data_IF_628808326391
#
_entry.id   IF_628808326391
#
_cell.length_a   1.000
_cell.length_b   1.000
_cell.length_c   1.000
_cell.angle_alpha   90.00
_cell.angle_beta   90.00
_cell.angle_gamma   90.00
#
_symmetry.space_group_name_H-M   'P 1'
#
loop_
_entity.id
_entity.type
_entity.pdbx_description
1 polymer ?
#
# COMPACT_ATOMS: atom_id res chain seq x y z
N UNK A 1 -9.09 4.19 22.25
CA UNK A 1 -8.78 5.41 21.25
C UNK A 1 -9.71 5.90 20.70
N UNK A 2 -10.05 7.23 20.34
CA UNK A 2 -10.80 7.78 19.46
C UNK A 2 -9.59 7.65 18.21
N UNK A 3 -10.54 7.56 16.98
CA UNK A 3 -9.94 7.83 15.72
C UNK A 3 -10.74 8.46 14.83
N UNK A 4 -9.75 9.17 14.46
CA UNK A 4 -10.73 10.29 13.24
C UNK A 4 -10.50 10.71 12.36
N UNK A 5 -11.32 10.85 11.33
CA UNK A 5 -10.86 10.93 9.89
C UNK A 5 -10.51 12.57 9.56
N UNK A 6 -9.84 12.19 8.46
CA UNK A 6 -9.18 13.89 7.76
C UNK A 6 -9.23 13.46 6.19
N UNK A 7 -9.94 14.73 5.90
CA UNK A 7 -10.25 14.85 4.60
C UNK A 7 -9.62 15.78 3.70
N UNK A 8 -8.97 15.92 2.58
CA UNK A 8 -8.77 17.06 1.82
C UNK A 8 -7.57 16.70 0.35
N UNK A 9 -7.09 17.54 0.07
CA UNK A 9 -6.56 17.33 -1.11
C UNK A 9 -4.93 16.82 -0.20
N UNK A 10 -4.14 16.29 -1.01
CA UNK A 10 -3.13 15.50 -0.54
C UNK A 10 -2.10 16.75 0.12
N UNK A 11 -1.82 18.18 -0.29
CA UNK A 11 -0.92 18.63 0.46
C UNK A 11 -1.80 19.40 1.39
N UNK A 12 -3.28 19.24 1.60
CA UNK A 12 -3.79 20.20 2.77
C UNK A 12 -3.76 19.08 3.68
N UNK A 13 -3.98 18.06 4.21
CA UNK A 13 -4.58 16.88 4.73
C UNK A 13 -3.33 16.69 4.99
N UNK A 14 -2.33 16.58 4.49
CA UNK A 14 -0.69 16.10 5.01
C UNK A 14 -0.33 17.11 6.22
N UNK A 15 -0.32 18.56 6.03
CA UNK A 15 0.18 18.95 7.05
C UNK A 15 -0.65 18.88 7.88
N UNK A 16 -1.65 18.53 8.09
CA UNK A 16 -2.53 18.07 9.72
C UNK A 16 -2.61 16.80 10.01
N UNK A 17 -1.72 16.00 9.17
CA UNK A 17 -1.71 14.75 9.34
C UNK A 17 -0.49 14.33 10.73
N UNK A 18 -0.72 13.51 11.72
CA UNK A 18 0.64 13.07 12.43
C UNK A 18 1.10 11.71 11.86
N UNK A 19 2.23 11.66 11.78
CA UNK A 19 2.51 10.60 10.40
C UNK A 19 2.13 9.24 11.30
N UNK A 20 3.20 9.30 12.31
CA UNK A 20 3.05 8.16 13.50
C UNK A 20 1.92 7.77 14.51
N UNK A 21 0.63 8.42 14.05
CA UNK A 21 -0.25 7.87 14.42
C UNK A 21 -1.69 7.14 13.06
N UNK A 22 -1.32 7.63 11.97
CA UNK A 22 -1.83 7.26 11.08
C UNK A 22 -2.02 5.84 10.65
N UNK A 23 -2.93 5.26 11.28
CA UNK A 23 -3.58 3.60 10.87
C UNK A 23 -2.95 3.04 9.76
N UNK A 24 -2.20 2.23 10.10
CA UNK A 24 -1.16 1.06 9.02
C UNK A 24 -2.61 0.46 8.13
N UNK A 25 -2.70 -0.45 7.25
CA UNK A 25 -3.41 -1.22 6.52
C UNK A 25 -3.84 -2.11 6.63
N UNK A 26 -3.29 -3.00 7.93
CA UNK A 26 -3.89 -3.70 8.38
C UNK A 26 -5.14 -3.36 9.64
N UNK A 27 -4.32 -2.11 10.46
CA UNK A 27 -5.61 -1.42 11.13
C UNK A 27 -6.57 -1.08 10.75
N UNK A 28 -6.27 -0.51 9.37
CA UNK A 28 -7.31 0.00 8.54
C UNK A 28 -8.22 -1.19 7.84
N UNK A 29 -8.15 -2.30 7.95
CA UNK A 29 -8.65 -3.77 7.47
C UNK A 29 -9.38 -3.88 8.82
N UNK A 30 -8.65 -3.91 9.83
CA UNK A 30 -9.60 -4.39 11.36
C UNK A 30 -10.91 -3.07 11.29
N UNK A 31 -10.20 -1.69 10.84
CA UNK A 31 -11.46 -0.77 11.05
C UNK A 31 -12.61 -0.66 10.59
N UNK A 32 -12.34 -1.51 9.35
CA UNK A 32 -13.43 -1.45 8.34
C UNK A 32 -14.60 -2.45 8.57
N UNK A 33 -14.12 -3.83 9.59
CA UNK A 33 -14.71 -4.79 10.32
C UNK A 33 -16.03 -3.91 11.25
N UNK A 34 -15.21 -3.02 11.88
CA UNK A 34 -16.14 -2.60 13.53
C UNK A 34 -16.84 -1.28 12.85
N UNK A 35 -16.59 -0.53 11.64
CA UNK A 35 -17.09 0.58 11.33
C UNK A 35 -18.11 0.50 9.85
N UNK A 36 -18.69 -0.38 9.20
CA UNK A 36 -19.39 -0.52 7.91
C UNK A 36 -19.31 0.48 7.42
N UNK A 37 -19.56 1.80 7.74
CA UNK A 37 -19.48 3.23 6.79
C UNK A 37 -18.08 3.73 6.25
N UNK A 38 -16.80 2.33 7.03
CA UNK A 38 -15.70 3.10 6.09
C UNK A 38 -15.42 2.33 5.30
N UNK A 39 -16.88 1.11 4.91
CA UNK A 39 -17.18 0.25 3.88
C UNK A 39 -16.80 0.40 2.31
N UNK A 40 -17.64 2.02 2.24
CA UNK A 40 -17.65 2.76 1.15
C UNK A 40 -16.85 4.01 0.26
N UNK A 41 -15.95 3.89 1.61
CA UNK A 41 -14.82 4.84 1.12
C UNK A 41 -13.33 4.15 1.30
N UNK A 42 -12.36 4.26 0.11
CA UNK A 42 -11.36 4.31 0.16
C UNK A 42 -10.59 4.82 0.88
N UNK A 43 -9.28 4.38 1.52
CA UNK A 43 -8.56 4.57 2.80
C UNK A 43 -6.63 4.63 2.51
N UNK A 44 -6.68 6.00 2.51
CA UNK A 44 -4.74 6.22 2.36
C UNK A 44 -4.18 5.47 3.67
N UNK A 45 -3.11 4.76 2.83
CA UNK A 45 -2.09 3.91 4.26
C UNK A 45 -0.55 4.77 3.78
N UNK A 46 -0.32 5.18 5.22
CA UNK A 46 1.37 5.90 5.07
C UNK A 46 2.28 5.05 5.00
N UNK A 47 2.50 3.49 4.55
CA UNK A 47 3.22 2.57 4.04
C UNK A 47 3.81 3.13 2.62
N UNK A 48 5.16 3.13 2.92
CA UNK A 48 6.11 3.78 1.57
C UNK A 48 6.03 2.16 1.23
N UNK A 49 5.94 2.30 -0.38
CA UNK A 49 6.17 1.03 -0.86
C UNK A 49 7.75 1.18 -1.74
N UNK A 50 8.98 0.98 -1.23
CA UNK A 50 10.23 0.90 -2.09
C UNK A 50 10.33 0.01 -3.18
N UNK A 51 10.69 0.40 -4.14
CA UNK A 51 11.40 -0.75 -5.22
C UNK A 51 12.78 -0.57 -5.69
N UNK A 52 13.17 -1.75 -5.79
CA UNK A 52 14.64 -1.93 -6.12
C UNK A 52 15.05 -2.90 -6.94
N UNK A 53 16.88 -2.34 -6.96
CA UNK A 53 17.43 -4.14 -7.74
C UNK A 53 18.23 -4.29 -6.17
N UNK A 54 18.19 -5.40 -6.12
CA UNK A 54 19.25 -5.68 -4.97
C UNK A 54 20.42 -6.68 -5.61
N UNK A 55 21.83 -7.00 -4.38
CA UNK A 55 23.28 -7.34 -5.18
C UNK A 55 22.84 -8.55 -6.19
N UNK A 56 22.05 -9.25 -6.04
CA UNK A 56 21.67 -9.94 -6.49
C UNK A 56 20.98 -10.05 -7.96
N UNK A 57 20.47 -9.21 -8.23
CA UNK A 57 20.05 -8.26 -9.23
C UNK A 57 18.55 -8.40 -9.29
N UNK A 58 17.84 -9.04 -8.15
CA UNK A 58 16.65 -8.77 -8.45
C UNK A 58 15.62 -7.73 -8.00
N UNK A 59 14.53 -7.84 -8.64
CA UNK A 59 13.56 -6.73 -8.30
C UNK A 59 13.00 -6.75 -7.20
N UNK A 60 13.24 -5.99 -5.99
CA UNK A 60 12.61 -6.46 -4.98
C UNK A 60 11.38 -5.28 -4.57
N UNK A 61 10.89 -5.20 -3.71
CA UNK A 61 9.27 -3.94 -3.31
C UNK A 61 9.63 -4.69 -1.50
N UNK A 62 9.81 -3.33 -1.15
CA UNK A 62 9.76 -2.90 0.29
C UNK A 62 8.92 -2.17 0.68
N UNK A 63 8.06 -2.91 1.92
CA UNK A 63 6.71 -2.11 2.15
C UNK A 63 6.96 -1.81 3.71
N UNK A 64 7.39 -0.45 3.86
CA UNK A 64 7.51 0.03 5.73
C UNK A 64 6.88 1.06 5.93
N UNK A 65 6.45 0.95 7.77
CA UNK A 65 5.85 1.43 8.14
C UNK A 65 6.28 2.48 8.93
N UNK A 66 7.59 2.64 9.37
CA UNK A 66 7.90 3.83 10.17
C UNK A 66 8.63 4.70 9.33
N UNK A 67 9.14 5.54 8.40
CA UNK A 67 9.16 6.00 7.53
C UNK A 67 8.73 6.86 6.74
N UNK A 68 7.67 7.43 7.35
CA UNK A 68 6.25 8.57 6.52
C UNK A 68 7.64 9.59 6.35
N UNK A 69 8.75 10.27 6.52
CA UNK A 69 9.80 11.01 6.20
C UNK A 69 10.32 11.35 4.92
N UNK A 70 9.84 9.53 4.69
CA UNK A 70 10.48 10.10 2.55
C UNK A 70 9.86 10.37 1.74
N UNK A 71 8.12 10.49 2.58
CA UNK A 71 7.60 11.32 1.48
C UNK A 71 7.08 12.77 1.77
N UNK A 72 7.32 13.06 3.42
CA UNK A 72 7.35 14.15 4.12
C UNK A 72 8.19 15.37 4.50
N UNK A 73 9.40 15.26 4.16
CA UNK A 73 10.77 16.35 4.05
C UNK A 73 10.37 17.38 2.65
N UNK A 74 10.07 16.66 1.73
CA UNK A 74 9.74 17.96 0.36
C UNK A 74 8.12 17.16 -0.18
N UNK A 75 7.21 17.71 0.87
CA UNK A 75 5.84 17.01 -0.10
C UNK A 75 5.31 17.76 -1.49
N UNK A 76 5.85 19.29 -1.29
CA UNK A 76 5.27 19.57 -2.79
C UNK A 76 5.81 18.98 -4.14
N UNK A 77 7.33 18.77 -4.00
CA UNK A 77 7.97 17.86 -5.17
C UNK A 77 7.72 16.30 -5.45
N UNK A 78 7.25 15.96 -4.04
CA UNK A 78 6.49 14.73 -3.91
C UNK A 78 5.58 14.22 -4.56
N UNK A 79 4.28 15.39 -3.99
CA UNK A 79 3.28 15.51 -5.04
C UNK A 79 3.48 15.41 -6.19
N UNK A 80 4.11 16.56 -6.74
CA UNK A 80 5.00 17.07 -8.14
C UNK A 80 5.02 15.36 -9.10
N UNK A 81 5.98 14.83 -8.15
CA UNK A 81 7.16 13.65 -9.12
C UNK A 81 5.53 12.63 -9.35
N UNK A 82 4.49 12.14 -8.32
CA UNK A 82 3.91 11.29 -8.10
C UNK A 82 2.33 11.47 -9.38
N UNK A 83 1.94 13.16 -9.35
CA UNK A 83 1.63 13.45 -10.22
C UNK A 83 1.58 13.44 -11.70
N UNK A 84 3.10 13.48 -11.98
CA UNK A 84 3.99 13.80 -13.33
C UNK A 84 3.86 12.09 -13.71
N UNK A 85 4.32 11.12 -12.68
CA UNK A 85 4.98 10.29 -13.05
C UNK A 85 4.60 8.54 -12.22
N UNK A 86 3.45 8.95 -11.31
CA UNK A 86 3.32 7.79 -10.75
C UNK A 86 3.98 7.41 -9.65
N UNK A 87 5.37 7.64 -9.63
CA UNK A 87 6.55 7.29 -9.15
C UNK A 87 7.43 8.31 -8.20
N UNK A 88 8.07 8.39 -7.28
CA UNK A 88 8.61 9.38 -6.30
C UNK A 88 10.20 8.63 -6.22
N UNK A 89 10.91 9.70 -6.91
CA UNK A 89 12.51 9.16 -7.20
C UNK A 89 12.84 9.96 -5.96
N UNK A 90 13.20 8.40 -5.31
CA UNK A 90 13.74 8.39 -3.69
C UNK A 90 15.34 8.65 -3.81
N UNK A 91 15.95 9.51 -3.21
CA UNK A 91 17.47 8.95 -2.86
C UNK A 91 17.62 7.81 -2.15
N UNK A 92 18.35 6.90 -3.05
CA UNK A 92 18.62 5.18 -2.53
C UNK A 92 19.18 4.98 -1.54
N UNK A 93 20.04 5.84 -0.81
CA UNK A 93 20.91 5.84 -0.15
C UNK A 93 20.50 6.32 1.74
N UNK A 94 19.51 7.57 1.19
CA UNK A 94 19.11 7.71 2.17
C UNK A 94 17.81 6.68 2.56
N UNK A 95 16.98 5.95 1.53
CA UNK A 95 16.26 5.02 1.53
C UNK A 95 16.88 4.14 2.44
N UNK A 96 17.54 3.48 2.27
CA UNK A 96 18.30 2.53 2.95
C UNK A 96 18.36 1.95 4.31
N UNK A 97 17.64 2.89 5.41
CA UNK A 97 17.68 3.26 6.76
C UNK A 97 16.36 2.81 6.33
N UNK A 98 15.17 3.22 5.70
CA UNK A 98 14.21 2.34 5.87
C UNK A 98 14.05 1.33 5.62
N UNK A 99 14.87 0.68 4.53
CA UNK A 99 15.08 -0.93 4.42
C UNK A 99 15.72 -1.88 4.78
N UNK A 100 16.20 -1.52 5.95
CA UNK A 100 16.78 -2.07 7.04
C UNK A 100 16.28 -1.81 8.74
N UNK A 101 15.29 -1.23 8.31
CA UNK A 101 14.40 -1.08 9.77
C UNK A 101 13.62 -2.05 9.86
N UNK A 102 13.42 -2.85 10.82
CA UNK A 102 13.08 -4.25 12.00
C UNK A 102 11.84 -4.26 11.07
N UNK A 103 10.54 -3.11 10.73
CA UNK A 103 9.27 -3.06 10.31
C UNK A 103 8.78 -3.53 9.29
N UNK A 104 10.33 -3.48 8.11
CA UNK A 104 10.43 -3.35 6.68
C UNK A 104 10.21 -4.42 6.56
N UNK A 105 9.30 -4.82 5.60
CA UNK A 105 9.41 -6.37 4.61
C UNK A 105 9.51 -5.96 3.52
N UNK A 106 10.35 -7.01 3.12
CA UNK A 106 11.12 -7.29 1.38
C UNK A 106 9.98 -7.91 0.73
N UNK A 107 10.30 -8.27 -0.17
CA UNK A 107 9.52 -9.27 -1.56
C UNK A 107 10.00 -9.46 -2.51
N UNK A 108 10.41 -10.66 -2.77
CA UNK A 108 10.89 -10.94 -4.18
C UNK A 108 9.85 -10.82 -4.93
N UNK A 109 9.99 -9.82 -6.25
CA UNK A 109 8.67 -9.44 -6.87
C UNK A 109 9.00 -10.59 -8.12
N UNK A 110 10.34 -11.67 -8.02
CA UNK A 110 10.28 -12.74 -8.83
C UNK A 110 9.42 -14.14 -8.51
N UNK A 111 9.21 -14.26 -7.45
CA UNK A 111 8.03 -14.94 -6.49
C UNK A 111 7.09 -14.45 -6.15
N UNK A 112 6.53 -13.34 -6.52
CA UNK A 112 4.89 -13.21 -6.83
C UNK A 112 4.12 -14.03 -7.80
N UNK A 113 3.13 -14.42 -7.45
CA UNK A 113 2.53 -15.10 -8.59
C UNK A 113 1.51 -14.07 -9.03
N UNK A 114 1.66 -13.28 -9.69
CA UNK A 114 0.96 -12.09 -10.61
C UNK A 114 -0.06 -13.05 -11.78
N UNK A 115 -1.29 -12.66 -10.87
CA UNK A 115 -2.44 -13.15 -12.14
C UNK A 115 -2.85 -11.87 -13.31
N UNK A 116 -2.65 -11.34 -12.77
CA UNK A 116 -2.93 -10.28 -14.31
C UNK A 116 -1.49 -9.21 -14.21
N UNK A 117 -1.04 -8.96 -15.97
CA UNK A 117 0.61 -8.62 -15.92
C UNK A 117 0.30 -7.69 -16.48
N UNK A 118 0.55 -6.38 -16.39
CA UNK A 118 0.93 -4.64 -17.21
C UNK A 118 2.52 -4.73 -17.14
N UNK A 119 2.57 -4.00 -18.46
CA UNK A 119 4.36 -3.09 -18.38
C UNK A 119 4.61 -2.49 -17.15
N UNK A 120 3.80 -1.88 -16.60
CA UNK A 120 3.95 -1.13 -15.26
C UNK A 120 3.62 -1.32 -13.69
N UNK A 121 2.46 -2.53 -13.85
CA UNK A 121 2.69 -2.99 -12.60
C UNK A 121 1.81 -4.70 -12.62
N UNK A 122 1.76 -5.05 -11.89
CA UNK A 122 1.22 -6.63 -11.46
C UNK A 122 -0.09 -6.94 -10.25
N UNK A 123 -1.17 -7.80 -10.66
CA UNK A 123 -1.79 -7.87 -9.77
C UNK A 123 -1.96 -9.58 -9.73
N UNK A 124 -1.43 -8.92 -7.75
CA UNK A 124 -1.77 -10.69 -7.23
C UNK A 124 -3.70 -10.93 -6.95
N UNK A 125 -3.67 -12.02 -7.36
CA UNK A 125 -4.88 -12.19 -6.73
C UNK A 125 -4.98 -13.14 -5.54
N UNK A 126 -6.00 -12.78 -4.33
CA UNK A 126 -5.88 -13.18 -3.01
C UNK A 126 -7.52 -14.08 -3.02
N UNK A 127 -7.97 -14.77 -3.36
CA UNK A 127 -9.22 -15.71 -3.05
C UNK A 127 -9.57 -15.44 -1.74
N UNK A 128 -10.75 -15.50 -1.31
CA UNK A 128 -11.40 -15.04 -0.17
C UNK A 128 -11.63 -16.54 0.11
N UNK A 129 -12.20 -17.79 -0.70
CA UNK A 129 -12.32 -18.61 0.02
C UNK A 129 -11.25 -20.21 0.52
N UNK A 130 -10.79 -20.00 0.32
CA UNK A 130 -9.44 -21.28 0.33
C UNK A 130 -8.00 -21.07 1.07
N UNK A 131 -8.39 -20.03 2.57
CA UNK A 131 -7.09 -19.84 2.91
C UNK A 131 -5.59 -20.33 2.98
N UNK A 132 -5.21 -19.30 1.49
CA UNK A 132 -4.36 -19.23 1.13
C UNK A 132 -3.70 -20.40 0.17
N UNK A 133 -4.48 -21.43 0.08
CA UNK A 133 -4.32 -22.81 -0.42
C UNK A 133 -3.67 -22.77 -1.52
N UNK A 134 -4.20 -22.09 -2.62
CA UNK A 134 -3.69 -21.61 -3.82
C UNK A 134 -2.32 -20.63 -4.13
N UNK A 135 -2.12 -20.15 -3.05
CA UNK A 135 -0.87 -18.86 -2.65
C UNK A 135 0.56 -19.54 -2.49
N UNK A 136 1.73 -19.09 -3.10
CA UNK A 136 3.17 -19.32 -2.66
C UNK A 136 3.50 -18.74 -1.14
N UNK A 137 4.84 -18.87 -0.61
CA UNK A 137 4.98 -18.37 0.97
C UNK A 137 5.21 -16.25 0.44
N UNK A 138 5.76 -16.05 -0.86
CA UNK A 138 5.65 -14.93 -1.00
C UNK A 138 4.86 -13.99 -0.85
N UNK A 139 3.70 -14.74 -1.66
CA UNK A 139 1.93 -14.28 -2.28
C UNK A 139 1.26 -14.26 -0.44
N UNK A 140 1.69 -14.99 0.37
CA UNK A 140 0.76 -15.77 1.79
C UNK A 140 1.59 -13.97 2.76
N UNK A 141 3.15 -13.73 2.39
CA UNK A 141 3.73 -12.87 3.18
C UNK A 141 3.38 -11.33 2.71
N UNK A 142 2.71 -11.32 1.33
CA UNK A 142 2.55 -10.21 0.77
C UNK A 142 1.15 -9.84 1.43
N UNK A 143 -0.28 -11.05 1.55
CA UNK A 143 -1.28 -10.91 1.60
C UNK A 143 -1.17 -10.38 2.94
N UNK A 144 -1.02 -11.08 4.08
CA UNK A 144 -0.71 -10.61 5.49
C UNK A 144 -0.27 -9.24 5.71
N UNK A 145 0.79 -8.98 4.98
CA UNK A 145 1.33 -7.41 5.18
C UNK A 145 0.76 -6.67 4.80
N UNK A 146 -0.32 -6.69 3.71
CA UNK A 146 -1.45 -6.13 3.52
C UNK A 146 -2.44 -6.19 3.86
N UNK A 147 -2.31 -6.39 5.56
CA UNK A 147 -3.94 -6.99 5.88
C UNK A 147 -4.96 -7.83 5.60
N UNK A 148 -4.56 -8.75 4.18
CA UNK A 148 -5.66 -9.53 4.30
C UNK A 148 -5.47 -10.93 4.95
N UNK A 149 -5.35 -11.35 6.34
CA UNK A 149 -5.02 -12.04 7.09
C UNK A 149 -6.39 -13.08 7.48
N UNK A 150 -6.76 -14.54 7.43
CA UNK A 150 -7.53 -15.51 7.35
C UNK A 150 -9.01 -14.65 7.55
N UNK A 151 -8.54 -14.70 9.02
CA UNK A 151 -10.05 -13.59 9.46
C UNK A 151 -10.57 -12.26 8.99
N UNK A 152 -10.09 -11.65 7.86
CA UNK A 152 -10.44 -10.42 7.22
C UNK A 152 -10.93 -11.04 5.71
N UNK A 153 -10.01 -12.23 5.42
CA UNK A 153 -11.03 -12.78 4.43
C UNK A 153 -12.44 -13.51 4.60
N UNK A 154 -12.17 -13.99 5.69
CA UNK A 154 -13.58 -14.48 6.00
C UNK A 154 -14.55 -13.26 5.72
N UNK A 155 -14.40 -11.99 6.66
CA UNK A 155 -15.10 -11.39 6.32
C UNK A 155 -15.65 -10.80 4.74
N UNK A 156 -14.64 -9.99 4.18
CA UNK A 156 -14.59 -10.35 2.65
C UNK A 156 -15.60 -11.10 1.67
N UNK A 157 -15.52 -11.99 2.32
CA UNK A 157 -16.24 -13.32 1.34
C UNK A 157 -18.19 -13.38 2.42
N UNK A 158 -18.20 -12.82 3.63
CA UNK A 158 -19.17 -12.61 4.06
C UNK A 158 -19.65 -11.05 3.40
N UNK A 159 -19.32 -10.83 2.39
CA UNK A 159 -19.45 -9.54 2.17
C UNK A 159 -19.71 -9.65 0.57
N UNK A 160 -19.90 -10.90 0.32
CA UNK A 160 -19.93 -11.15 -0.84
C UNK A 160 -18.65 -11.04 -1.85
N UNK A 161 -17.97 -10.54 -1.49
CA UNK A 161 -16.36 -10.08 -2.18
C UNK A 161 -15.77 -11.68 -2.45
N UNK A 162 -15.55 -12.32 -3.51
CA UNK A 162 -15.09 -13.96 -3.72
C UNK A 162 -13.15 -13.76 -3.99
N UNK A 163 -13.04 -12.77 -4.34
CA UNK A 163 -11.68 -12.17 -5.04
C UNK A 163 -11.07 -10.47 -4.21
N UNK A 164 -9.89 -10.62 -3.55
CA UNK A 164 -9.31 -9.71 -3.47
C UNK A 164 -7.92 -9.58 -3.93
N UNK A 165 -6.99 -7.76 -3.70
CA UNK A 165 -5.73 -8.24 -4.37
C UNK A 165 -4.77 -7.47 -4.20
N UNK A 166 -3.81 -7.42 -4.37
CA UNK A 166 -2.86 -6.54 -4.00
C UNK A 166 -2.20 -6.19 -5.78
N UNK A 167 -2.25 -4.50 -5.92
CA UNK A 167 -1.78 -3.85 -7.07
C UNK A 167 -0.39 -3.38 -6.75
N UNK A 168 0.88 -3.75 -7.52
CA UNK A 168 2.00 -3.25 -7.31
C UNK A 168 3.13 -3.43 -8.68
N UNK A 169 4.26 -2.71 -8.50
CA UNK A 169 5.16 -2.35 -9.83
C UNK A 169 5.16 -4.14 -10.19
N UNK A 170 5.21 -4.33 -11.59
CA UNK A 170 6.07 -5.04 -12.00
C UNK A 170 7.16 -5.40 -12.31
N UNK A 171 7.70 -6.96 -12.02
CA UNK A 171 9.12 -6.67 -11.81
C UNK A 171 10.13 -6.33 -13.02
N UNK A 172 9.43 -6.29 -14.30
CA UNK A 172 10.66 -5.59 -15.42
C UNK A 172 10.39 -4.11 -15.35
N UNK A 173 8.90 -3.77 -14.80
CA UNK A 173 9.56 -2.40 -14.49
C UNK A 173 10.17 -1.49 -13.61
N UNK A 174 9.95 -2.53 -12.54
CA UNK A 174 11.25 -2.35 -11.41
C UNK A 174 12.71 -2.10 -11.82
N UNK A 175 12.87 -3.68 -12.85
CA UNK A 175 14.11 -3.52 -13.49
C UNK A 175 14.75 -2.34 -14.23
N UNK A 176 13.74 -1.41 -14.81
CA UNK A 176 13.64 -0.83 -15.78
C UNK A 176 13.96 0.60 -15.22
N UNK A 177 13.47 0.84 -14.52
CA UNK A 177 12.92 2.58 -13.29
C UNK A 177 13.02 2.54 -11.83
N UNK A 178 13.82 1.50 -11.43
CA UNK A 178 13.87 1.61 -9.67
C UNK A 178 15.22 2.43 -9.98
N UNK A 179 15.76 2.96 -9.26
CA UNK A 179 14.73 3.27 -7.59
C UNK A 179 14.04 4.28 -7.48
N UNK A 180 12.82 3.43 -6.97
CA UNK A 180 11.03 4.65 -6.89
C UNK A 180 10.90 4.31 -5.90
N UNK A 181 9.74 5.17 -5.36
CA UNK A 181 8.86 4.65 -4.16
C UNK A 181 7.32 5.40 -4.57
N UNK A 182 5.95 4.65 -4.07
CA UNK A 182 4.86 4.82 -4.39
C UNK A 182 3.75 5.13 -2.71
N UNK A 183 2.75 5.94 -2.96
CA UNK A 183 1.86 5.94 -1.86
C UNK A 183 1.40 4.80 -2.50
N UNK A 184 0.19 4.15 -0.88
CA UNK A 184 -0.78 3.04 -1.35
C UNK A 184 -2.19 3.61 -0.49
N UNK A 185 -2.95 2.48 -0.82
CA UNK A 185 -4.43 2.69 -0.69
C UNK A 185 -4.65 1.41 -0.52
N UNK A 186 -5.80 1.15 0.13
CA UNK A 186 -7.35 0.63 0.60
C UNK A 186 -8.20 0.64 0.16
N UNK A 187 -8.35 0.00 -1.41
CA UNK A 187 -9.82 0.42 -1.81
C UNK A 187 -11.05 -0.42 -0.68
N UNK A 188 -12.27 0.37 -1.34
CA UNK A 188 -13.66 0.16 -0.57
C UNK A 188 -14.24 -0.97 -1.04
N UNK A 189 -15.51 -1.31 -0.26
CA UNK A 189 -15.29 -2.69 -0.20
C UNK A 189 -16.43 -2.80 -1.73
N UNK A 190 -16.92 -2.23 -2.54
CA UNK A 190 -17.26 -1.99 -4.04
C UNK A 190 -16.18 -2.55 -4.83
N UNK A 191 -14.93 -2.42 -4.53
CA UNK A 191 -13.96 -2.45 -5.32
C UNK A 191 -12.97 -3.51 -4.72
N UNK A 192 -14.10 -4.50 -4.10
CA UNK A 192 -13.23 -5.49 -3.92
C UNK A 192 -12.33 -5.29 -2.19
N UNK A 193 -12.34 -4.42 -1.65
CA UNK A 193 -10.89 -4.07 -0.87
C UNK A 193 -10.00 -4.06 -1.15
N UNK A 194 -9.23 -4.20 -2.55
CA UNK A 194 -7.39 -4.19 -2.67
C UNK A 194 -7.29 -3.15 -2.23
N UNK A 195 -6.05 -4.01 -2.34
CA UNK A 195 -4.43 -3.03 -2.00
C UNK A 195 -4.00 -2.97 -3.16
N UNK A 196 -3.17 -0.91 -3.01
CA UNK A 196 -2.88 -0.40 -4.30
C UNK A 196 -1.20 0.26 -4.24
N UNK A 197 -0.50 0.62 -4.78
CA UNK A 197 0.72 1.08 -4.76
C UNK A 197 0.91 1.09 -6.22
N UNK A 198 -0.13 1.26 -7.45
CA UNK A 198 0.24 1.47 -8.61
C UNK A 198 -0.12 3.04 -9.14
N UNK A 199 0.50 3.16 -10.62
CA UNK A 199 0.49 4.58 -11.31
C UNK A 199 -0.77 5.81 -12.09
N UNK A 200 -2.09 4.20 -11.89
CA UNK A 200 -3.02 4.83 -12.96
C UNK A 200 -3.88 5.46 -12.31
N UNK A 201 -4.53 5.39 -11.52
CA UNK A 201 -5.66 5.78 -10.74
C UNK A 201 -5.65 6.94 -9.61
N UNK A 202 -4.74 7.65 -9.00
CA UNK A 202 -4.80 8.57 -8.41
C UNK A 202 -4.92 10.00 -9.42
N UNK A 203 -6.45 10.36 -9.26
CA UNK A 203 -6.58 11.95 -9.06
C UNK A 203 -6.21 12.65 -7.15
N UNK A 204 -4.62 12.96 -7.83
CA UNK A 204 -3.95 13.57 -6.36
C UNK A 204 -4.73 15.06 -6.14
N UNK A 205 -5.38 15.02 -6.73
CA UNK A 205 -6.62 16.23 -6.26
C UNK A 205 -7.96 15.80 -5.75
N UNK A 206 -8.02 14.29 -6.09
CA UNK A 206 -9.08 13.86 -5.16
C UNK A 206 -9.00 13.59 -3.92
N UNK A 207 -9.99 14.19 -2.97
CA UNK A 207 -9.58 14.31 -1.62
C UNK A 207 -8.83 13.02 -0.54
N UNK A 208 -8.08 12.76 -0.39
CA UNK A 208 -7.63 11.56 0.53
C UNK A 208 -8.37 11.54 1.97
N UNK A 209 -8.68 10.04 2.30
CA UNK A 209 -9.23 9.70 3.36
C UNK A 209 -8.18 8.89 4.08
N UNK A 210 -7.54 9.67 5.73
CA UNK A 210 -6.94 9.14 6.20
C UNK A 210 -7.27 9.17 7.67
N UNK A 211 -7.24 8.02 8.25
CA UNK A 211 -7.76 7.36 9.51
C UNK A 211 -6.45 7.28 10.27
N UNK A 212 -6.60 8.26 11.57
CA UNK A 212 -5.81 8.44 12.38
C UNK A 212 -5.85 8.40 14.01
N UNK A 213 -5.45 7.60 14.96
CA UNK A 213 -5.90 8.45 16.32
C UNK A 213 -5.80 9.57 16.92
N UNK A 214 -6.63 10.20 17.43
CA UNK A 214 -7.02 11.33 18.36
C UNK A 214 -5.83 11.75 19.58
N UNK A 215 -5.56 13.07 19.88
CA UNK A 215 -5.11 13.17 21.14
C UNK A 215 -6.26 12.96 22.17
N UNK A 216 -5.39 11.90 23.32
CA UNK A 216 -6.21 12.10 24.47
C UNK A 216 -5.61 13.72 24.94
#
# INVERSE_FOLDING_TARGET
MVVKTIFGRLNDTYKQVQPERVLTVDQLAIERKDHLDLGYISLNTLEVNIYFIDEEQKPIWAMTRKHPEFFFQNIDETVRQLRETGNYKINFHKARDAIQDSETVLFDLTKISFSRYKNNWGYLAIPTDNEYSSLNEEDVKAAIRCGFTLDNLKFLREKGITETGIYIAAPNYVKKEAPFARASFLYDLKRNACFIAKVFTFDLTDGLCIRQYEHL
#
